data_IF_265185103345
#
_entry.id   IF_265185103345
#
_cell.length_a   1.000
_cell.length_b   1.000
_cell.length_c   1.000
_cell.angle_alpha   90.00
_cell.angle_beta   90.00
_cell.angle_gamma   90.00
#
_symmetry.space_group_name_H-M   'P 1'
#
loop_
_entity.id
_entity.type
_entity.pdbx_description
1 polymer ?
#
# COMPACT_ATOMS: atom_id res chain seq x y z
N UNK A 1 49.78 -4.38 -16.79
CA UNK A 1 49.56 -3.82 -18.20
C UNK A 1 48.07 -4.10 -17.74
N UNK A 2 47.57 -3.41 -16.82
CA UNK A 2 46.63 -3.65 -16.68
C UNK A 2 45.13 -3.60 -17.92
N UNK A 3 44.17 -4.42 -18.20
CA UNK A 3 43.09 -4.34 -18.73
C UNK A 3 42.18 -3.44 -18.55
N UNK A 4 42.14 -2.45 -18.91
CA UNK A 4 40.73 -1.55 -18.49
C UNK A 4 39.39 -2.00 -19.20
N UNK A 5 38.43 -2.77 -18.17
CA UNK A 5 37.50 -3.44 -18.50
C UNK A 5 36.34 -2.05 -18.95
N UNK A 6 36.23 -2.39 -20.18
CA UNK A 6 34.77 -1.30 -21.27
C UNK A 6 33.52 -1.41 -20.23
N UNK A 7 33.67 -0.10 -19.98
CA UNK A 7 32.13 -0.57 -19.22
C UNK A 7 30.41 -0.37 -20.17
N UNK A 8 30.50 -2.02 -20.10
CA UNK A 8 29.17 -2.52 -21.07
C UNK A 8 27.85 -2.06 -20.58
N UNK A 9 27.54 -0.66 -21.22
CA UNK A 9 25.98 -0.59 -21.24
C UNK A 9 25.10 -1.38 -21.42
N UNK A 10 24.65 -1.56 -20.59
CA UNK A 10 23.26 -2.89 -20.62
C UNK A 10 22.18 -1.45 -21.22
N UNK A 11 21.24 -2.12 -22.39
CA UNK A 11 20.37 -1.58 -22.50
C UNK A 11 19.30 -2.43 -21.94
N UNK A 12 18.29 -2.35 -21.50
CA UNK A 12 16.86 -2.84 -21.26
C UNK A 12 15.60 -2.25 -21.71
N UNK A 13 15.46 -3.55 -23.16
CA UNK A 13 14.21 -3.34 -23.54
C UNK A 13 13.04 -2.64 -22.79
N UNK A 14 12.49 -0.92 -21.91
CA UNK A 14 11.31 -1.06 -21.42
C UNK A 14 9.94 -2.06 -22.12
N UNK A 15 9.87 -2.29 -22.92
CA UNK A 15 8.62 -3.51 -23.53
C UNK A 15 8.65 -4.88 -22.76
N UNK A 16 9.61 -4.85 -21.86
CA UNK A 16 9.93 -6.63 -21.64
C UNK A 16 10.05 -6.31 -19.82
N UNK A 17 10.22 -4.72 -19.51
CA UNK A 17 10.25 -4.59 -17.95
C UNK A 17 9.37 -4.29 -17.61
N UNK A 18 9.28 -4.46 -16.19
CA UNK A 18 7.96 -4.38 -15.33
C UNK A 18 8.33 -3.20 -14.68
N UNK A 19 7.19 -2.74 -13.93
CA UNK A 19 7.37 -1.13 -13.33
C UNK A 19 6.84 -1.18 -12.45
N UNK A 20 7.65 -1.50 -10.81
CA UNK A 20 7.59 -1.55 -9.61
C UNK A 20 7.08 -0.20 -8.85
N UNK A 21 6.06 0.34 -8.53
CA UNK A 21 5.69 1.52 -7.31
C UNK A 21 5.52 0.73 -6.05
N UNK A 22 6.61 1.65 -5.25
CA UNK A 22 7.00 0.47 -4.26
C UNK A 22 5.91 1.72 -2.70
N UNK A 23 4.95 2.22 -2.05
CA UNK A 23 4.18 2.58 -1.19
C UNK A 23 4.05 2.18 -0.11
N UNK A 24 5.18 2.77 1.09
CA UNK A 24 4.40 2.83 2.44
C UNK A 24 2.64 3.16 2.99
N UNK A 25 2.71 1.83 3.84
CA UNK A 25 1.27 2.44 4.21
C UNK A 25 1.76 3.57 5.07
N UNK A 26 0.03 4.52 5.18
CA UNK A 26 -0.13 5.51 5.79
C UNK A 26 -0.56 5.68 7.34
N UNK A 27 -0.37 6.72 8.20
CA UNK A 27 0.32 6.64 9.49
C UNK A 27 -0.66 5.89 10.16
N UNK A 28 -0.26 4.95 10.48
CA UNK A 28 -1.42 4.19 11.51
C UNK A 28 -1.20 4.56 13.12
N UNK A 29 -1.95 3.64 14.23
CA UNK A 29 -2.05 3.75 15.33
C UNK A 29 -0.30 3.82 15.72
N UNK A 30 0.23 2.19 15.82
CA UNK A 30 1.19 2.20 16.32
C UNK A 30 2.48 3.28 15.64
N UNK A 31 2.71 3.96 14.91
CA UNK A 31 3.65 5.39 14.42
C UNK A 31 3.51 6.47 15.28
N UNK A 32 1.97 6.37 16.00
CA UNK A 32 1.94 7.90 16.55
C UNK A 32 2.56 7.29 17.76
N UNK A 33 2.26 5.90 18.58
CA UNK A 33 2.36 5.17 20.02
C UNK A 33 3.97 5.55 19.78
N UNK A 34 4.57 4.33 18.67
CA UNK A 34 5.94 4.52 18.78
C UNK A 34 7.18 5.36 18.78
N UNK A 35 6.62 6.95 18.29
CA UNK A 35 7.34 7.85 18.44
C UNK A 35 7.27 8.69 19.57
N UNK A 36 6.13 8.25 20.36
CA UNK A 36 6.14 8.77 22.09
C UNK A 36 7.00 7.89 22.56
N UNK A 37 6.67 6.27 22.77
CA UNK A 37 7.77 5.74 23.60
C UNK A 37 8.41 4.11 22.15
N UNK A 38 9.29 4.28 22.01
CA UNK A 38 9.63 2.98 20.98
C UNK A 38 9.62 2.01 21.10
N UNK A 39 9.23 1.49 22.45
CA UNK A 39 8.92 0.50 22.96
C UNK A 39 7.73 -0.42 22.47
N UNK A 40 6.71 0.92 22.46
CA UNK A 40 5.29 0.71 21.89
C UNK A 40 4.84 -0.33 20.51
N UNK A 41 6.43 -0.01 19.62
CA UNK A 41 6.24 -0.92 18.26
C UNK A 41 6.37 -2.11 18.72
N UNK A 42 6.51 -2.74 19.76
CA UNK A 42 6.59 -4.28 19.96
C UNK A 42 4.81 -4.67 20.95
N UNK A 43 4.46 -4.16 21.30
CA UNK A 43 3.48 -3.59 22.21
C UNK A 43 2.32 -5.16 21.02
N UNK A 44 1.98 -6.60 21.80
CA UNK A 44 1.08 -7.26 21.14
C UNK A 44 -0.53 -6.27 20.37
N UNK A 45 -1.24 -5.39 21.23
CA UNK A 45 -2.25 -4.34 20.87
C UNK A 45 -1.82 -3.71 19.66
N UNK A 46 -0.71 -3.17 19.13
CA UNK A 46 -0.24 -2.14 18.34
C UNK A 46 -0.47 -3.20 17.07
N UNK A 47 0.33 -4.63 16.99
CA UNK A 47 1.11 -5.37 15.84
C UNK A 47 -0.16 -4.87 14.73
N UNK A 48 -1.00 -5.07 14.96
CA UNK A 48 -2.45 -5.06 13.71
C UNK A 48 -2.94 -3.59 13.83
N UNK A 49 -2.23 -2.50 14.28
CA UNK A 49 -2.82 -1.31 14.58
C UNK A 49 -3.82 -1.02 13.03
N UNK A 50 -4.55 -0.07 13.05
CA UNK A 50 -5.60 0.50 12.12
C UNK A 50 -4.66 1.90 11.65
N UNK A 51 -5.39 2.35 10.06
CA UNK A 51 -5.01 3.80 10.07
C UNK A 51 -5.76 4.88 11.36
N UNK A 52 -4.70 5.99 11.36
CA UNK A 52 -5.10 7.36 12.06
C UNK A 52 -6.02 8.00 11.26
N UNK A 53 -6.75 8.93 11.53
CA UNK A 53 -7.29 10.08 10.77
C UNK A 53 -6.30 10.75 9.74
N UNK A 54 -5.08 11.32 10.78
CA UNK A 54 -4.38 11.43 9.31
C UNK A 54 -4.04 10.83 8.65
N UNK A 55 -3.66 9.52 8.65
CA UNK A 55 -3.44 8.54 7.86
C UNK A 55 -4.61 8.42 6.33
N UNK A 56 -5.75 8.72 6.96
CA UNK A 56 -6.99 8.73 6.09
C UNK A 56 -7.05 9.57 5.41
N UNK A 57 -6.02 10.81 5.54
CA UNK A 57 -6.30 12.13 4.88
C UNK A 57 -5.03 11.60 3.90
N UNK A 58 -3.89 11.31 4.44
CA UNK A 58 -2.78 10.66 3.54
C UNK A 58 -2.99 9.93 2.33
N UNK A 59 -3.67 8.81 2.76
CA UNK A 59 -4.85 7.89 1.98
C UNK A 59 -5.42 9.01 0.72
N UNK A 60 -6.24 9.77 1.45
CA UNK A 60 -7.26 10.12 -0.09
C UNK A 60 -6.24 11.49 -0.76
N UNK A 61 -5.27 12.34 -0.27
CA UNK A 61 -4.24 12.50 -1.46
C UNK A 61 -3.60 11.71 -2.04
N UNK A 62 -3.39 10.45 -1.69
CA UNK A 62 -2.33 9.83 -2.53
C UNK A 62 -3.47 9.14 -3.55
N UNK A 63 -4.65 8.53 -3.39
CA UNK A 63 -5.67 8.67 -4.48
C UNK A 63 -5.70 9.23 -5.57
N UNK A 64 -6.01 10.40 -5.01
CA UNK A 64 -6.23 11.96 -6.09
C UNK A 64 -5.18 11.99 -6.94
N UNK A 65 -4.21 11.75 -6.38
CA UNK A 65 -2.68 12.01 -7.16
C UNK A 65 -2.31 11.01 -8.32
N UNK A 66 -2.82 9.62 -7.81
CA UNK A 66 -2.98 8.70 -8.80
C UNK A 66 -4.06 8.30 -9.77
N UNK A 67 -4.77 8.91 -9.17
CA UNK A 67 -6.22 9.19 -10.10
C UNK A 67 -5.85 10.21 -11.55
N UNK A 68 -5.31 11.03 -11.01
CA UNK A 68 -4.91 12.50 -11.83
C UNK A 68 -4.05 12.46 -12.81
N UNK A 69 -2.68 11.69 -12.25
CA UNK A 69 -1.79 11.15 -12.78
C UNK A 69 -2.14 10.24 -14.08
N UNK A 70 -3.63 9.71 -13.94
CA UNK A 70 -3.46 8.66 -15.18
C UNK A 70 -2.65 6.80 -14.60
N UNK A 71 -2.32 6.56 -13.09
CA UNK A 71 -1.23 5.72 -12.95
C UNK A 71 -2.25 4.75 -12.64
N UNK A 72 -3.41 5.05 -11.76
CA UNK A 72 -4.40 4.18 -11.53
C UNK A 72 -5.05 2.88 -12.68
N UNK A 73 -5.01 3.40 -13.75
CA UNK A 73 -5.59 2.75 -15.13
C UNK A 73 -4.50 1.61 -15.53
N UNK A 74 -3.04 1.88 -15.04
CA UNK A 74 -1.67 1.58 -15.68
C UNK A 74 -1.34 0.21 -14.50
N UNK A 75 -2.17 0.29 -13.49
CA UNK A 75 -2.01 -0.45 -12.28
C UNK A 75 -2.45 -2.41 -12.87
N UNK A 76 -1.80 -3.18 -12.65
CA UNK A 76 -2.36 -4.69 -13.08
C UNK A 76 -2.66 -5.44 -11.88
N UNK A 77 -1.88 -4.84 -10.71
CA UNK A 77 -2.00 -5.86 -9.67
C UNK A 77 -1.38 -5.16 -8.16
N UNK A 78 -2.05 -5.02 -7.09
CA UNK A 78 -2.01 -4.38 -5.81
C UNK A 78 -1.26 -5.40 -4.76
N UNK A 79 -0.13 -5.66 -4.29
CA UNK A 79 0.14 -6.96 -3.32
C UNK A 79 0.43 -5.91 -2.28
N UNK A 80 -0.30 -6.39 -0.85
CA UNK A 80 -0.13 -5.65 0.56
C UNK A 80 0.22 -6.46 1.21
N UNK A 81 0.89 -6.16 2.08
CA UNK A 81 0.94 -6.60 3.39
C UNK A 81 -0.29 -7.28 4.22
N UNK A 82 -0.52 -8.22 4.77
CA UNK A 82 -1.96 -8.39 5.95
C UNK A 82 -2.23 -7.65 6.71
N UNK A 83 -1.16 -7.02 6.65
CA UNK A 83 -1.82 -6.02 8.27
C UNK A 83 -2.58 -4.84 7.69
N UNK A 84 -3.41 -4.90 8.96
CA UNK A 84 -4.55 -4.06 8.53
C UNK A 84 -4.46 -2.47 7.71
N UNK A 85 -3.28 -1.42 8.22
CA UNK A 85 -3.02 -0.41 8.11
C UNK A 85 -2.04 -0.78 6.63
N UNK A 86 -2.22 -1.65 5.92
CA UNK A 86 -1.32 -1.83 4.99
C UNK A 86 -2.51 -1.82 3.66
N UNK A 87 -3.25 -2.97 4.52
CA UNK A 87 -4.46 -3.56 3.63
C UNK A 87 -5.42 -2.16 3.50
N UNK A 88 -5.24 -0.94 4.52
CA UNK A 88 -6.55 0.02 4.17
C UNK A 88 -5.97 0.99 3.07
N UNK A 89 -4.64 1.01 3.71
CA UNK A 89 -4.05 2.15 3.15
C UNK A 89 -3.97 1.80 1.14
N UNK A 90 -4.05 0.14 0.81
CA UNK A 90 -3.72 -0.22 -0.57
C UNK A 90 -5.36 -0.18 -0.72
N UNK A 91 -6.09 0.00 -0.25
CA UNK A 91 -7.92 -0.34 -0.03
C UNK A 91 -8.33 0.99 -0.72
N UNK A 92 -7.92 1.78 0.11
CA UNK A 92 -8.39 3.23 0.78
C UNK A 92 -7.69 4.28 -0.89
N UNK A 93 -6.50 3.95 -1.75
CA UNK A 93 -5.98 4.25 -2.83
C UNK A 93 -6.34 4.08 -3.77
N UNK A 94 -6.23 2.47 -4.04
CA UNK A 94 -6.80 1.47 -5.04
C UNK A 94 -7.72 0.87 -5.30
N UNK A 95 -8.56 0.86 -4.30
CA UNK A 95 -10.00 0.61 -4.20
C UNK A 95 -10.51 1.44 -4.73
N UNK A 96 -12.27 1.34 -5.47
CA UNK A 96 -13.38 1.79 -6.28
C UNK A 96 -13.72 3.15 -5.43
N UNK A 97 -15.03 3.44 -5.48
CA UNK A 97 -15.08 4.86 -5.20
C UNK A 97 -16.14 3.87 -4.33
N UNK A 98 -17.26 4.96 -3.81
CA UNK A 98 -18.01 4.85 -2.79
C UNK A 98 -18.96 3.69 -2.86
N UNK A 99 -19.13 2.53 -2.38
CA UNK A 99 -20.47 1.41 -2.20
C UNK A 99 -21.32 1.92 -3.29
N UNK A 100 -21.23 0.63 -4.01
CA UNK A 100 -22.66 0.55 -5.24
C UNK A 100 -23.64 -0.08 -4.80
N UNK A 101 -24.64 -0.28 -4.10
CA UNK A 101 -25.87 -1.40 -4.21
C UNK A 101 -25.15 -2.60 -5.29
N UNK A 102 -25.14 -4.02 -4.79
CA UNK A 102 -25.00 -4.81 -5.89
C UNK A 102 -23.68 -5.41 -6.64
N UNK A 103 -22.48 -4.30 -5.71
CA UNK A 103 -20.99 -4.82 -5.90
C UNK A 103 -20.52 -5.29 -4.15
N UNK A 104 -19.50 -6.51 -4.41
CA UNK A 104 -19.12 -6.79 -3.27
C UNK A 104 -17.99 -5.58 -2.83
N UNK A 105 -18.09 -5.54 -1.51
CA UNK A 105 -17.18 -4.82 -0.58
C UNK A 105 -15.61 -4.86 -0.47
N UNK A 106 -14.89 -4.21 -1.44
CA UNK A 106 -13.50 -4.60 -0.84
C UNK A 106 -12.96 -4.16 0.21
N UNK A 107 -13.67 -2.98 1.24
CA UNK A 107 -13.39 -2.29 2.55
C UNK A 107 -15.31 -2.84 2.83
N UNK A 108 -15.54 -2.82 4.06
CA UNK A 108 -16.65 -2.80 4.90
C UNK A 108 -16.59 -1.16 5.79
N UNK A 109 -17.29 -0.52 5.79
CA UNK A 109 -17.33 0.33 6.47
C UNK A 109 -17.21 0.11 8.26
N UNK A 110 -15.86 0.96 8.85
CA UNK A 110 -15.62 1.24 10.36
C UNK A 110 -14.77 -0.02 10.12
N UNK A 111 -14.18 -0.67 9.37
CA UNK A 111 -13.38 -1.51 9.06
C UNK A 111 -11.97 -1.56 10.55
N UNK A 112 -11.95 -2.54 11.21
CA UNK A 112 -10.91 -1.54 12.10
C UNK A 112 -10.84 -0.41 13.26
N UNK A 113 -11.86 -0.47 13.75
CA UNK A 113 -12.43 0.67 14.44
C UNK A 113 -11.82 2.30 14.09
N UNK A 114 -11.83 2.18 12.52
CA UNK A 114 -12.06 3.54 11.79
C UNK A 114 -13.06 3.82 11.27
N UNK A 115 -13.16 4.90 10.84
CA UNK A 115 -14.78 5.82 10.61
C UNK A 115 -14.44 6.13 9.38
N UNK A 116 -14.27 5.19 8.64
CA UNK A 116 -14.05 5.23 6.94
C UNK A 116 -14.91 4.76 6.22
N UNK A 117 -15.56 4.86 5.42
CA UNK A 117 -16.38 4.77 4.48
C UNK A 117 -16.51 3.05 3.90
N UNK A 118 -17.43 2.50 3.35
CA UNK A 118 -17.35 1.06 2.46
C UNK A 118 -16.35 1.61 1.41
N UNK A 119 -15.19 0.62 0.49
CA UNK A 119 -14.81 1.05 -0.33
C UNK A 119 -15.44 -0.44 -1.28
N UNK A 120 -15.92 0.60 -2.74
CA UNK A 120 -16.09 -0.92 -3.37
C UNK A 120 -15.24 -1.72 -4.44
N UNK A 121 -15.27 -3.06 -4.89
CA UNK A 121 -14.10 -3.42 -5.84
C UNK A 121 -14.33 -3.10 -7.14
N UNK A 122 -14.89 -2.44 -7.51
CA UNK A 122 -15.89 -1.71 -8.58
C UNK A 122 -14.18 -0.60 -9.35
N UNK A 123 -14.15 -0.95 -10.35
CA UNK A 123 -12.96 -0.11 -11.30
C UNK A 123 -11.62 -0.49 -10.49
N UNK A 124 -11.71 -1.41 -9.44
CA UNK A 124 -10.15 -1.80 -8.40
C UNK A 124 -9.21 -2.68 -9.43
N UNK A 125 -8.15 -2.38 -9.60
CA UNK A 125 -7.19 -3.71 -10.10
C UNK A 125 -7.62 -4.84 -8.65
N UNK A 126 -6.86 -6.06 -9.50
CA UNK A 126 -6.72 -7.14 -7.94
C UNK A 126 -5.85 -7.19 -6.79
N UNK A 127 -5.90 -7.49 -6.21
CA UNK A 127 -5.15 -7.12 -4.71
C UNK A 127 -4.81 -8.61 -4.31
N UNK A 128 -3.65 -8.94 -3.60
CA UNK A 128 -3.22 -9.71 -3.15
C UNK A 128 -2.33 -9.60 -1.85
N UNK A 129 -2.97 -9.70 -0.41
CA UNK A 129 -2.80 -9.79 0.64
C UNK A 129 -1.78 -11.14 0.87
N UNK A 130 -0.62 -11.13 1.38
CA UNK A 130 0.36 -12.02 2.10
C UNK A 130 1.42 -11.67 3.27
N UNK A 131 1.15 -12.78 3.68
CA UNK A 131 2.17 -12.75 5.35
C UNK A 131 3.26 -12.31 5.09
N UNK A 132 3.66 -12.76 3.31
CA UNK A 132 5.82 -12.53 3.49
C UNK A 132 5.95 -11.09 3.39
N UNK A 133 5.12 -10.24 3.24
CA UNK A 133 4.88 -8.59 3.08
C UNK A 133 5.26 -8.05 4.61
N UNK A 134 4.95 -8.76 5.46
CA UNK A 134 4.97 -8.58 7.15
C UNK A 134 6.38 -8.05 7.40
N UNK A 135 5.96 -6.62 8.30
CA UNK A 135 7.58 -5.59 8.62
C UNK A 135 8.59 -6.26 9.28
N UNK A 136 8.36 -7.57 9.79
CA UNK A 136 9.83 -7.95 10.75
C UNK A 136 10.50 -8.96 9.87
N UNK A 137 10.63 -8.69 8.69
CA UNK A 137 11.59 -9.42 7.77
C UNK A 137 12.34 -8.08 7.03
N UNK A 138 11.74 -6.91 7.04
CA UNK A 138 12.62 -5.39 6.47
C UNK A 138 11.86 -4.49 7.32
N UNK A 139 12.81 -3.84 8.32
CA UNK A 139 12.90 -2.43 8.69
C UNK A 139 12.07 -1.57 7.81
N UNK A 140 10.92 -1.40 8.73
CA UNK A 140 9.73 -0.29 8.30
C UNK A 140 9.35 0.08 7.02
N UNK A 141 8.82 -0.53 6.04
CA UNK A 141 8.32 -0.30 5.00
C UNK A 141 7.32 -1.50 4.44
N UNK A 142 5.84 -1.36 5.08
CA UNK A 142 4.69 -1.73 4.68
C UNK A 142 4.81 -1.91 2.84
N UNK A 143 5.83 -2.43 1.77
CA UNK A 143 5.51 -2.05 0.30
C UNK A 143 4.62 -2.94 -0.61
N UNK A 144 3.58 -1.32 -0.80
CA UNK A 144 2.61 -1.71 -1.57
C UNK A 144 3.60 -2.32 -3.44
N UNK A 145 3.02 -3.27 -3.77
CA UNK A 145 3.86 -3.42 -4.71
C UNK A 145 2.90 -3.07 -5.90
N UNK A 146 3.12 -2.82 -6.86
CA UNK A 146 2.29 -2.42 -8.10
C UNK A 146 2.87 -2.47 -9.25
N UNK A 147 2.55 -3.63 -10.17
CA UNK A 147 2.12 -4.13 -11.63
C UNK A 147 3.12 -5.20 -11.98
N UNK A 148 3.04 -6.48 -12.55
CA UNK A 148 3.67 -7.23 -13.22
C UNK A 148 3.52 -7.14 -14.70
#
# INVERSE_FOLDING_TARGET
MEDAGCPTTTLYPLHRTKILHLVRHAQGIHNVEGEKDPSAYFSPDLSDAHLTQLGWRQVAHLRTHIRQSGLHSRIQLVVTSSLLRAMQTAVGVFGGEEYVDGVDPLMVANAGNSASPAISSFDSPPFLATELCREHLVCCSCLLFLRF
#
